data_IF_333046220027
#
_entry.id   IF_333046220027
#
_cell.length_a   1.000
_cell.length_b   1.000
_cell.length_c   1.000
_cell.angle_alpha   90.00
_cell.angle_beta   90.00
_cell.angle_gamma   90.00
#
_symmetry.space_group_name_H-M   'P 1'
#
loop_
_entity.id
_entity.type
_entity.pdbx_description
1 polymer ?
#
# COMPACT_ATOMS: atom_id res chain seq x y z
N UNK A 1 -33.30 -15.88 -25.19
CA UNK A 1 -32.58 -17.03 -25.94
C UNK A 1 -31.41 -16.66 -26.65
N UNK A 2 -31.68 -15.04 -27.55
CA UNK A 2 -30.33 -14.99 -28.26
C UNK A 2 -29.31 -14.64 -27.61
N UNK A 3 -28.83 -14.36 -26.25
CA UNK A 3 -27.72 -14.25 -25.68
C UNK A 3 -27.17 -15.52 -25.41
N UNK A 4 -27.54 -16.82 -25.42
CA UNK A 4 -26.97 -17.74 -25.15
C UNK A 4 -26.42 -18.20 -26.14
N UNK A 5 -26.83 -18.19 -27.43
CA UNK A 5 -26.67 -19.02 -28.83
C UNK A 5 -25.11 -17.92 -29.38
N UNK A 6 -25.22 -16.57 -29.11
CA UNK A 6 -24.10 -15.50 -29.10
C UNK A 6 -22.63 -16.36 -28.49
N UNK A 7 -22.65 -16.78 -26.71
CA UNK A 7 -22.01 -17.31 -26.25
C UNK A 7 -21.36 -18.42 -26.82
N UNK A 8 -22.01 -19.45 -26.90
CA UNK A 8 -21.87 -20.75 -27.57
C UNK A 8 -21.20 -21.10 -29.10
N UNK A 9 -21.53 -19.77 -30.13
CA UNK A 9 -21.04 -19.48 -31.26
C UNK A 9 -19.37 -18.63 -31.07
N UNK A 10 -19.29 -18.15 -29.59
CA UNK A 10 -17.60 -17.92 -29.81
C UNK A 10 -16.85 -19.19 -28.72
N UNK A 11 -17.65 -19.80 -28.21
CA UNK A 11 -17.11 -21.03 -27.38
C UNK A 11 -16.71 -22.38 -28.73
N UNK A 12 -17.77 -21.89 -29.69
CA UNK A 12 -16.98 -23.22 -30.89
C UNK A 12 -15.69 -22.25 -31.60
N UNK A 13 -15.48 -21.29 -32.01
CA UNK A 13 -15.19 -20.37 -32.60
C UNK A 13 -13.30 -20.89 -31.90
N UNK A 14 -13.07 -20.90 -30.30
CA UNK A 14 -12.34 -21.37 -29.47
C UNK A 14 -11.70 -22.68 -29.31
N UNK A 15 -12.40 -23.62 -29.99
CA UNK A 15 -12.54 -24.94 -30.11
C UNK A 15 -11.06 -25.80 -31.17
N UNK A 16 -10.45 -24.87 -31.34
CA UNK A 16 -9.42 -25.09 -32.47
C UNK A 16 -8.05 -24.87 -31.27
N UNK A 17 -8.20 -24.79 -30.22
CA UNK A 17 -7.30 -24.57 -28.92
C UNK A 17 -7.34 -25.82 -28.01
N UNK A 18 -8.06 -26.60 -27.74
CA UNK A 18 -8.29 -27.45 -27.00
C UNK A 18 -7.79 -28.85 -26.91
N UNK A 19 -6.50 -28.69 -28.13
CA UNK A 19 -5.24 -29.64 -28.36
C UNK A 19 -4.34 -29.69 -27.35
N UNK A 20 -4.52 -28.64 -26.31
CA UNK A 20 -3.55 -28.38 -25.05
C UNK A 20 -4.38 -28.79 -23.66
N UNK A 21 -5.11 -29.24 -24.16
CA UNK A 21 -5.84 -29.11 -22.77
C UNK A 21 -6.27 -30.64 -21.95
N UNK A 22 -5.75 -32.09 -22.91
CA UNK A 22 -5.26 -33.72 -22.27
C UNK A 22 -3.90 -33.41 -21.57
N UNK A 23 -3.08 -32.69 -21.55
CA UNK A 23 -1.67 -32.99 -20.52
C UNK A 23 -2.33 -32.18 -19.24
N UNK A 24 -3.07 -31.41 -18.82
CA UNK A 24 -2.96 -31.06 -17.83
C UNK A 24 -4.09 -32.03 -16.74
N UNK A 25 -5.15 -32.32 -17.24
CA UNK A 25 -5.86 -33.74 -16.52
C UNK A 25 -5.35 -34.54 -16.05
N UNK A 26 -3.53 -34.77 -16.40
CA UNK A 26 -3.51 -36.47 -16.10
C UNK A 26 -2.17 -36.04 -15.17
N UNK A 27 -2.25 -34.53 -14.43
CA UNK A 27 -1.27 -34.12 -13.56
C UNK A 27 -2.30 -33.77 -11.92
N UNK A 28 -3.67 -33.97 -11.95
CA UNK A 28 -4.29 -34.30 -10.51
C UNK A 28 -5.00 -35.50 -10.44
N UNK A 29 -4.80 -36.44 -11.20
CA UNK A 29 -4.82 -37.55 -10.75
C UNK A 29 -3.91 -38.94 -11.02
N UNK A 30 -2.97 -38.52 -9.79
CA UNK A 30 -1.40 -38.83 -9.59
C UNK A 30 -1.58 -39.32 -7.91
N UNK A 31 -1.92 -39.45 -7.45
CA UNK A 31 -1.95 -39.82 -5.64
C UNK A 31 -2.11 -41.52 -5.05
N UNK A 32 -1.58 -42.20 -6.39
CA UNK A 32 -1.32 -43.36 -6.10
C UNK A 32 -0.72 -44.24 -7.03
N UNK A 33 0.07 -45.09 -5.83
CA UNK A 33 1.27 -45.88 -6.23
C UNK A 33 0.47 -47.11 -7.60
N UNK A 34 1.57 -47.47 -8.29
CA UNK A 34 2.21 -48.24 -9.11
C UNK A 34 2.97 -48.42 -9.82
N UNK A 35 4.22 -49.75 -9.60
CA UNK A 35 5.15 -49.76 -9.96
C UNK A 35 5.38 -50.56 -11.00
N UNK A 36 6.73 -49.87 -11.97
CA UNK A 36 6.73 -50.81 -13.43
C UNK A 36 6.05 -51.58 -14.44
N UNK A 37 6.57 -50.39 -15.92
CA UNK A 37 6.73 -51.43 -17.03
C UNK A 37 6.99 -50.57 -17.99
N UNK A 38 8.09 -51.02 -18.92
CA UNK A 38 8.76 -50.46 -19.84
C UNK A 38 8.40 -50.14 -21.16
N UNK A 39 8.59 -49.37 -22.00
CA UNK A 39 8.80 -49.65 -23.53
C UNK A 39 7.67 -49.70 -24.47
N UNK A 40 7.78 -48.56 -25.64
CA UNK A 40 7.51 -49.03 -26.92
C UNK A 40 6.07 -49.64 -27.24
N UNK A 41 5.46 -49.03 -27.51
CA UNK A 41 5.22 -49.20 -29.48
C UNK A 41 3.10 -48.37 -29.74
N UNK A 42 3.55 -47.91 -31.05
CA UNK A 42 2.97 -46.97 -31.77
C UNK A 42 1.41 -47.70 -32.49
N UNK A 43 0.63 -47.17 -32.85
CA UNK A 43 -0.48 -47.00 -33.64
C UNK A 43 -1.58 -48.06 -33.71
N UNK A 44 -3.20 -47.75 -33.69
CA UNK A 44 -4.39 -48.17 -33.79
C UNK A 44 -5.19 -47.70 -33.37
N UNK A 45 -6.13 -46.99 -34.56
CA UNK A 45 -7.23 -46.23 -34.56
C UNK A 45 -8.18 -47.21 -33.84
N UNK A 46 -8.94 -47.17 -32.55
CA UNK A 46 -10.30 -48.22 -32.32
C UNK A 46 -11.22 -47.22 -31.50
N UNK A 47 -12.14 -47.17 -32.46
CA UNK A 47 -13.76 -46.64 -32.00
C UNK A 47 -14.36 -47.29 -30.49
N UNK A 48 -13.93 -46.42 -29.55
CA UNK A 48 -14.88 -47.06 -28.00
C UNK A 48 -16.22 -46.64 -29.23
N UNK A 49 -16.98 -47.93 -28.97
CA UNK A 49 -18.28 -48.33 -28.45
C UNK A 49 -18.16 -48.92 -27.63
N UNK A 50 -18.58 -47.53 -26.64
CA UNK A 50 -19.48 -47.93 -25.17
C UNK A 50 -20.80 -47.29 -24.80
N UNK A 51 -21.22 -48.41 -24.20
CA UNK A 51 -22.61 -48.82 -23.84
C UNK A 51 -23.50 -47.44 -23.12
N UNK A 52 -24.44 -46.71 -24.27
CA UNK A 52 -25.10 -45.62 -23.48
C UNK A 52 -25.96 -46.59 -22.18
N UNK A 53 -25.29 -46.39 -20.59
CA UNK A 53 -25.86 -46.79 -19.61
C UNK A 53 -26.63 -45.64 -19.03
N UNK A 54 -28.12 -45.98 -19.09
CA UNK A 54 -28.92 -44.83 -18.13
C UNK A 54 -28.38 -44.31 -17.41
N UNK A 55 -28.20 -43.20 -17.19
CA UNK A 55 -27.92 -41.97 -16.22
C UNK A 55 -28.00 -40.59 -16.26
N UNK A 56 -29.19 -40.32 -16.79
CA UNK A 56 -29.78 -38.97 -16.60
C UNK A 56 -30.33 -38.33 -15.82
N UNK A 57 -29.29 -38.58 -14.77
CA UNK A 57 -29.93 -36.90 -13.43
C UNK A 57 -28.19 -36.78 -12.74
N UNK A 58 -27.24 -35.58 -13.06
CA UNK A 58 -26.87 -34.81 -12.46
C UNK A 58 -26.80 -33.09 -13.39
N UNK A 59 -27.27 -33.02 -13.79
CA UNK A 59 -26.87 -31.76 -14.34
C UNK A 59 -26.55 -30.05 -13.72
N UNK A 60 -27.70 -30.18 -12.42
CA UNK A 60 -27.45 -28.83 -12.13
C UNK A 60 -26.51 -28.76 -11.24
N UNK A 61 -25.77 -30.21 -10.37
CA UNK A 61 -24.70 -29.65 -9.65
C UNK A 61 -23.62 -29.33 -9.95
N UNK A 62 -23.20 -29.49 -11.74
CA UNK A 62 -22.23 -29.84 -12.40
C UNK A 62 -22.15 -28.16 -12.94
N UNK A 63 -23.48 -27.30 -13.12
CA UNK A 63 -23.63 -26.27 -13.54
C UNK A 63 -22.70 -25.62 -12.52
N UNK A 64 -23.43 -25.34 -11.46
CA UNK A 64 -22.84 -24.42 -10.07
C UNK A 64 -21.46 -24.64 -9.88
N UNK A 65 -20.83 -25.63 -10.15
CA UNK A 65 -19.73 -26.03 -10.19
C UNK A 65 -18.53 -25.34 -10.93
N UNK A 66 -19.42 -25.10 -12.73
CA UNK A 66 -18.58 -24.84 -13.42
C UNK A 66 -19.21 -23.08 -13.43
N UNK A 67 -19.80 -22.91 -12.68
CA UNK A 67 -20.30 -21.38 -12.34
C UNK A 67 -19.36 -20.83 -12.01
N UNK A 68 -19.21 -21.15 -10.36
CA UNK A 68 -18.13 -21.43 -9.71
C UNK A 68 -16.72 -21.26 -10.30
N UNK A 69 -16.14 -21.82 -10.88
CA UNK A 69 -15.37 -21.93 -12.05
C UNK A 69 -14.72 -20.88 -13.13
N UNK A 70 -16.42 -20.55 -13.55
CA UNK A 70 -16.48 -19.55 -14.57
C UNK A 70 -15.94 -18.26 -14.25
N UNK A 71 -16.99 -17.83 -12.73
CA UNK A 71 -16.58 -16.38 -12.26
C UNK A 71 -15.37 -16.40 -11.48
N UNK A 72 -14.51 -17.63 -11.06
CA UNK A 72 -13.24 -17.30 -11.08
C UNK A 72 -12.14 -17.10 -11.89
N UNK A 73 -12.37 -18.16 -13.25
CA UNK A 73 -11.55 -17.66 -14.19
C UNK A 73 -12.07 -16.07 -14.94
N UNK A 74 -13.67 -15.38 -14.92
CA UNK A 74 -13.76 -14.33 -15.62
C UNK A 74 -12.78 -13.10 -15.37
N UNK A 75 -12.59 -12.71 -13.88
CA UNK A 75 -11.61 -11.79 -13.57
C UNK A 75 -9.96 -11.91 -13.99
N UNK A 76 -9.64 -13.18 -14.08
CA UNK A 76 -8.42 -13.41 -14.71
C UNK A 76 -8.38 -13.24 -16.21
N UNK A 77 -9.49 -13.48 -17.47
CA UNK A 77 -9.69 -13.27 -18.21
C UNK A 77 -9.48 -11.50 -18.53
N UNK A 78 -10.50 -10.88 -18.03
CA UNK A 78 -10.46 -9.30 -17.79
C UNK A 78 -9.41 -8.61 -17.73
N UNK A 79 -8.15 -8.89 -17.05
CA UNK A 79 -6.95 -8.27 -16.89
C UNK A 79 -6.15 -8.32 -18.15
N UNK A 80 -6.56 -9.65 -18.74
CA UNK A 80 -5.86 -9.67 -20.10
C UNK A 80 -5.59 -8.67 -21.30
N UNK A 81 -6.72 -7.82 -21.50
CA UNK A 81 -7.04 -6.73 -22.27
C UNK A 81 -7.39 -5.55 -22.01
N UNK A 82 -6.60 -5.22 -20.69
CA UNK A 82 -6.76 -3.59 -19.92
C UNK A 82 -5.17 -2.99 -20.39
N UNK A 83 -5.19 -2.00 -21.62
CA UNK A 83 -3.93 -1.83 -21.62
C UNK A 83 -3.10 -1.18 -20.33
N UNK A 84 -1.42 -1.07 -20.29
CA UNK A 84 -0.63 -0.85 -19.08
C UNK A 84 -1.54 0.99 -18.84
N UNK A 85 -1.98 2.05 -19.90
CA UNK A 85 -1.88 2.81 -19.32
C UNK A 85 -3.62 3.16 -18.77
N UNK A 86 -4.15 2.48 -19.14
CA UNK A 86 -5.67 2.27 -18.43
C UNK A 86 -5.47 1.89 -16.71
N UNK A 87 -4.45 0.64 -16.83
CA UNK A 87 -4.11 0.24 -15.06
C UNK A 87 -3.58 1.28 -14.51
N UNK A 88 -2.39 2.26 -15.09
CA UNK A 88 -2.15 3.66 -14.59
C UNK A 88 -3.12 4.52 -13.82
N UNK A 89 -3.58 4.70 -14.69
CA UNK A 89 -4.99 5.70 -14.48
C UNK A 89 -5.91 5.26 -13.67
N UNK A 90 -6.12 4.01 -13.29
CA UNK A 90 -7.29 3.41 -12.14
C UNK A 90 -6.26 3.75 -10.72
N UNK A 91 -5.15 2.93 -10.91
CA UNK A 91 -3.78 3.11 -9.54
C UNK A 91 -3.67 4.86 -9.19
N UNK A 92 -3.52 5.73 -9.90
CA UNK A 92 -3.44 7.12 -9.93
C UNK A 92 -5.22 7.63 -9.65
N UNK A 93 -6.11 7.16 -9.97
CA UNK A 93 -7.57 7.65 -9.93
C UNK A 93 -7.98 7.27 -8.04
N UNK A 94 -7.35 5.74 -7.59
CA UNK A 94 -8.42 5.10 -7.00
C UNK A 94 -6.91 5.87 -5.15
N UNK A 95 -5.87 5.83 -5.99
CA UNK A 95 -5.11 6.81 -4.71
C UNK A 95 -5.12 8.62 -4.75
N UNK A 96 -5.76 9.08 -5.39
CA UNK A 96 -6.56 9.97 -5.28
C UNK A 96 -7.78 9.95 -4.51
N UNK A 97 -8.50 9.35 -4.33
CA UNK A 97 -9.45 8.89 -3.79
C UNK A 97 -9.33 8.57 -1.97
N UNK A 98 -7.92 7.72 -1.88
CA UNK A 98 -7.67 7.47 -0.67
C UNK A 98 -7.50 8.93 0.29
N UNK A 99 -6.74 10.07 -0.88
CA UNK A 99 -6.23 11.16 -0.17
C UNK A 99 -7.78 12.44 0.03
N UNK A 100 -8.70 12.01 -0.96
CA UNK A 100 -9.67 12.81 -0.67
C UNK A 100 -10.70 12.18 0.79
N UNK A 101 -10.98 10.49 0.98
CA UNK A 101 -10.99 10.45 2.36
C UNK A 101 -10.39 11.09 3.39
N UNK A 102 -9.04 11.10 2.97
CA UNK A 102 -7.94 11.47 4.21
C UNK A 102 -8.86 13.35 4.43
N UNK A 103 -8.59 13.64 3.75
CA UNK A 103 -9.00 15.05 3.43
C UNK A 103 -10.32 15.23 4.16
N UNK A 104 -11.04 14.39 4.05
CA UNK A 104 -12.79 14.33 5.21
C UNK A 104 -12.76 14.02 6.53
N UNK A 105 -11.14 13.40 6.97
CA UNK A 105 -11.32 13.12 8.12
C UNK A 105 -10.48 13.68 8.70
N UNK A 106 -9.68 14.74 7.92
CA UNK A 106 -8.75 16.01 9.07
C UNK A 106 -9.83 16.38 10.34
N UNK A 107 -9.05 16.16 11.44
CA UNK A 107 -10.45 16.80 12.43
C UNK A 107 -9.39 17.39 13.58
N UNK A 108 -9.88 17.33 14.83
CA UNK A 108 -9.27 18.34 15.91
C UNK A 108 -7.73 18.02 16.55
N UNK A 109 -7.29 16.38 15.77
CA UNK A 109 -6.36 15.49 16.00
C UNK A 109 -5.21 16.32 15.34
N UNK A 110 -5.64 16.75 14.52
CA UNK A 110 -4.36 17.96 13.39
C UNK A 110 -4.62 18.83 13.91
N UNK A 111 -5.39 19.97 14.30
CA UNK A 111 -5.15 20.90 14.87
C UNK A 111 -4.12 20.99 16.72
N UNK A 112 -4.16 20.02 16.91
CA UNK A 112 -3.59 19.65 18.56
C UNK A 112 -2.33 19.52 17.88
N UNK A 113 -1.78 18.71 16.80
CA UNK A 113 -0.85 18.41 16.16
C UNK A 113 -0.05 19.83 15.56
N UNK A 114 -0.75 20.75 14.22
CA UNK A 114 0.35 21.81 14.41
C UNK A 114 0.11 22.70 15.38
N UNK A 115 -0.44 22.78 16.20
CA UNK A 115 -0.13 23.66 17.88
C UNK A 115 0.81 23.17 18.86
N UNK A 116 0.73 21.76 18.51
CA UNK A 116 2.40 20.93 19.77
C UNK A 116 3.39 21.85 18.65
N UNK A 117 3.47 21.77 17.18
CA UNK A 117 4.71 21.97 16.53
C UNK A 117 5.15 23.28 15.98
N UNK A 118 4.24 24.42 16.56
CA UNK A 118 3.80 25.79 15.80
C UNK A 118 4.73 26.12 17.82
N UNK A 119 4.46 25.58 18.52
CA UNK A 119 5.05 25.91 19.94
C UNK A 119 7.03 25.52 20.06
N UNK A 120 7.65 24.72 18.75
CA UNK A 120 8.79 24.75 18.88
C UNK A 120 9.19 26.00 19.15
N UNK A 121 10.14 26.30 19.89
CA UNK A 121 11.18 27.14 20.03
C UNK A 121 12.69 26.72 18.94
N UNK A 122 13.55 28.05 19.16
CA UNK A 122 14.22 28.26 18.02
C UNK A 122 15.33 27.15 17.92
N UNK A 123 16.00 26.52 18.85
CA UNK A 123 16.73 25.49 19.51
C UNK A 123 15.90 23.87 19.37
N UNK A 124 14.60 24.15 19.30
CA UNK A 124 13.91 22.51 18.67
C UNK A 124 13.96 21.73 17.44
N UNK A 125 13.35 21.03 17.66
CA UNK A 125 13.22 20.56 16.01
C UNK A 125 11.99 18.94 16.03
N UNK A 126 11.99 19.17 14.69
CA UNK A 126 11.07 18.08 14.00
C UNK A 126 11.66 16.79 14.04
N UNK A 127 11.82 15.65 14.66
CA UNK A 127 12.74 14.15 14.41
C UNK A 127 11.07 13.74 13.94
N UNK A 128 11.97 12.85 12.68
CA UNK A 128 10.77 12.03 11.73
C UNK A 128 11.39 10.89 11.69
N UNK A 129 10.52 9.59 12.18
CA UNK A 129 10.91 8.34 12.59
C UNK A 129 10.56 7.52 11.62
N UNK A 130 10.73 6.48 10.90
CA UNK A 130 10.26 5.55 10.53
C UNK A 130 11.32 4.03 9.92
N UNK A 131 10.40 3.19 9.44
CA UNK A 131 11.25 2.24 8.41
C UNK A 131 10.81 1.50 7.50
N UNK A 132 11.45 1.21 6.67
CA UNK A 132 11.22 0.67 5.94
C UNK A 132 10.71 1.71 4.47
N UNK A 133 9.23 1.48 3.75
CA UNK A 133 9.15 2.84 2.88
C UNK A 133 8.41 3.98 3.99
N UNK A 134 7.94 3.87 5.29
CA UNK A 134 7.26 4.52 5.88
C UNK A 134 8.64 5.28 6.18
N UNK A 135 9.88 4.74 6.32
CA UNK A 135 11.54 5.52 6.48
C UNK A 135 11.57 6.73 5.49
N UNK A 136 11.32 6.35 3.96
CA UNK A 136 11.72 6.62 2.80
C UNK A 136 10.76 8.28 2.75
N UNK A 137 9.66 7.80 3.22
CA UNK A 137 8.43 9.00 3.70
C UNK A 137 9.30 10.29 4.21
N UNK A 138 9.51 9.81 5.77
CA UNK A 138 9.98 10.45 7.06
C UNK A 138 11.13 11.03 6.11
N UNK A 139 11.96 10.72 5.04
CA UNK A 139 12.62 11.55 4.92
C UNK A 139 12.76 12.44 4.34
N UNK A 140 11.74 12.85 3.39
CA UNK A 140 10.64 13.82 2.15
C UNK A 140 10.06 14.35 3.63
N UNK A 141 9.44 14.28 3.95
CA UNK A 141 8.73 14.97 5.44
C UNK A 141 9.52 16.03 6.24
N UNK A 142 10.63 15.12 6.73
CA UNK A 142 11.82 16.26 7.28
C UNK A 142 12.13 17.20 5.94
N UNK A 143 12.93 16.60 5.06
CA UNK A 143 13.26 18.21 3.94
C UNK A 143 12.02 18.65 3.47
N UNK A 144 10.91 18.25 3.78
CA UNK A 144 9.29 19.81 3.72
C UNK A 144 9.88 20.57 5.14
N UNK A 145 9.58 19.82 5.77
CA UNK A 145 9.74 20.97 6.80
C UNK A 145 10.78 21.84 7.29
N UNK A 146 11.95 21.15 6.93
CA UNK A 146 13.22 21.95 6.91
C UNK A 146 12.92 23.14 5.73
N UNK A 147 12.73 22.30 4.52
CA UNK A 147 12.71 23.71 3.16
C UNK A 147 10.97 24.72 3.58
N UNK A 148 10.45 24.57 4.57
CA UNK A 148 9.23 25.45 4.79
C UNK A 148 9.22 26.24 6.15
N UNK A 149 10.59 26.38 6.72
CA UNK A 149 10.85 26.80 7.66
C UNK A 149 10.75 26.24 9.06
N UNK A 150 10.49 24.98 9.59
CA UNK A 150 10.81 24.32 10.65
C UNK A 150 11.82 23.49 10.71
N UNK A 151 12.74 23.38 11.52
CA UNK A 151 13.91 22.26 11.62
C UNK A 151 13.46 21.34 11.81
N UNK A 152 13.93 20.61 10.67
CA UNK A 152 13.58 18.75 10.82
C UNK A 152 14.69 18.10 10.39
N UNK A 153 14.54 16.95 11.00
CA UNK A 153 15.58 15.73 10.53
C UNK A 153 15.35 14.39 10.44
N UNK A 154 15.51 13.36 9.58
CA UNK A 154 14.75 11.93 9.83
C UNK A 154 15.51 11.29 10.25
N UNK A 155 15.16 10.40 11.32
CA UNK A 155 16.02 9.29 12.55
C UNK A 155 15.68 7.62 11.95
N UNK A 156 16.25 6.80 11.18
CA UNK A 156 15.79 5.45 11.40
C UNK A 156 15.47 5.06 12.08
N UNK A 157 14.44 4.06 12.37
CA UNK A 157 14.01 3.52 13.77
C UNK A 157 15.09 2.66 14.29
N UNK A 158 15.44 1.80 13.72
CA UNK A 158 16.42 0.64 14.34
C UNK A 158 17.71 1.65 14.77
N UNK A 159 18.33 2.46 14.18
CA UNK A 159 19.53 3.42 14.12
C UNK A 159 19.18 4.38 15.41
N UNK A 160 18.14 4.67 15.67
CA UNK A 160 17.56 5.41 17.14
C UNK A 160 17.91 4.32 18.15
N UNK A 161 18.00 3.06 18.47
CA UNK A 161 17.81 2.09 19.20
C UNK A 161 19.56 1.71 19.70
N UNK A 162 20.35 1.79 18.65
CA UNK A 162 21.72 1.84 18.55
C UNK A 162 22.67 3.01 18.28
N UNK A 163 22.08 3.90 19.32
CA UNK A 163 22.62 5.41 19.99
C UNK A 163 22.07 6.87 19.47
N UNK A 164 21.04 6.75 18.02
CA UNK A 164 21.02 7.88 17.61
C UNK A 164 19.60 8.61 17.69
N UNK A 165 19.13 7.68 19.15
CA UNK A 165 18.35 8.61 20.17
C UNK A 165 18.93 9.69 21.08
N UNK A 166 20.42 9.34 21.23
CA UNK A 166 21.00 10.78 22.07
C UNK A 166 20.81 11.92 20.81
N UNK A 167 20.55 12.10 19.59
CA UNK A 167 20.34 13.48 18.91
C UNK A 167 18.96 14.03 19.98
N UNK A 168 17.98 13.20 19.94
CA UNK A 168 16.99 13.46 20.61
C UNK A 168 17.13 14.75 21.96
N UNK A 169 16.66 15.79 21.63
CA UNK A 169 16.75 16.87 23.01
C UNK A 169 15.76 17.11 23.69
N UNK A 170 15.36 17.90 24.96
CA UNK A 170 14.37 18.36 25.42
C UNK A 170 13.77 19.94 24.75
N UNK A 171 12.39 19.65 24.11
CA UNK A 171 11.92 20.37 23.84
C UNK A 171 11.57 20.08 22.48
N UNK A 172 12.44 19.26 21.55
CA UNK A 172 12.12 18.33 20.00
C UNK A 172 10.73 17.92 20.16
N UNK A 173 10.40 17.39 19.12
CA UNK A 173 8.69 16.65 18.75
C UNK A 173 9.49 16.02 18.22
N UNK A 174 9.04 14.52 17.87
CA UNK A 174 9.06 13.58 17.31
C UNK A 174 7.77 12.96 16.82
N UNK A 175 8.13 12.41 15.26
CA UNK A 175 6.83 12.69 14.69
C UNK A 175 7.40 10.65 14.03
N UNK A 176 6.60 10.06 14.99
CA UNK A 176 6.43 8.60 14.45
C UNK A 176 5.76 7.88 13.09
N UNK A 177 6.45 7.49 12.65
CA UNK A 177 5.48 7.15 11.00
C UNK A 177 5.43 5.83 11.39
N UNK A 178 4.17 5.00 10.86
CA UNK A 178 4.17 3.32 11.16
C UNK A 178 2.45 3.21 10.83
N UNK A 179 2.52 2.85 9.46
CA UNK A 179 1.13 2.27 8.88
C UNK A 179 0.43 1.71 9.34
N UNK A 180 0.85 -0.09 9.83
CA UNK A 180 0.02 -0.97 11.25
C UNK A 180 -0.19 -0.16 12.44
N UNK A 181 0.70 0.84 13.05
CA UNK A 181 1.30 1.03 14.05
C UNK A 181 1.47 0.18 15.31
N UNK A 182 1.87 -0.75 15.04
CA UNK A 182 2.39 -2.42 15.45
C UNK A 182 3.55 -1.94 15.15
N UNK A 183 4.83 -1.74 14.07
CA UNK A 183 6.22 -2.05 13.77
C UNK A 183 6.94 -1.84 15.13
N UNK A 184 7.46 -3.00 15.21
CA UNK A 184 8.31 -3.37 16.53
C UNK A 184 9.35 -2.08 16.57
N UNK A 185 10.16 -2.07 15.92
CA UNK A 185 11.20 -1.00 15.96
C UNK A 185 10.93 0.79 16.26
N UNK A 186 9.32 1.03 15.31
CA UNK A 186 9.37 2.01 16.05
C UNK A 186 8.24 2.07 17.05
N UNK A 187 8.08 0.88 18.11
CA UNK A 187 6.61 0.74 18.62
C UNK A 187 8.33 1.02 20.08
N UNK A 188 9.49 0.42 20.26
CA UNK A 188 10.40 0.71 21.00
C UNK A 188 11.47 1.71 20.91
N UNK A 189 11.37 2.46 20.07
CA UNK A 189 11.96 4.16 20.29
C UNK A 189 10.24 4.92 20.60
N UNK A 190 9.47 4.58 20.75
CA UNK A 190 8.28 5.50 21.04
C UNK A 190 8.24 4.95 22.77
N UNK A 191 8.53 3.94 23.13
CA UNK A 191 9.00 3.50 24.79
C UNK A 191 10.12 4.40 25.35
N UNK A 192 11.19 4.23 24.47
CA UNK A 192 12.01 5.12 24.85
C UNK A 192 12.04 6.84 25.01
N UNK A 193 10.71 7.33 23.95
CA UNK A 193 10.71 8.73 24.30
C UNK A 193 10.17 9.28 24.95
N UNK A 194 8.74 8.33 25.45
CA UNK A 194 8.33 8.43 26.46
C UNK A 194 8.74 8.16 27.67
N UNK A 195 10.06 7.37 28.19
CA UNK A 195 10.52 7.70 29.35
C UNK A 195 11.34 8.81 29.22
N UNK A 196 12.24 9.61 27.85
CA UNK A 196 12.35 10.40 27.79
C UNK A 196 11.65 11.80 28.08
N UNK A 197 10.88 11.65 28.50
CA UNK A 197 9.43 12.55 28.30
C UNK A 197 9.41 13.94 26.92
N UNK A 198 9.45 13.15 26.11
CA UNK A 198 9.79 14.04 25.00
C UNK A 198 8.61 13.64 24.18
N UNK A 199 8.04 15.07 23.79
CA UNK A 199 6.44 15.11 22.64
C UNK A 199 6.31 14.02 21.37
N UNK A 200 5.22 13.18 21.56
CA UNK A 200 5.42 12.64 20.26
C UNK A 200 4.09 12.56 19.48
N UNK A 201 4.09 12.59 18.16
CA UNK A 201 2.90 12.44 17.94
C UNK A 201 2.95 10.79 16.41
N UNK A 202 1.93 10.18 16.34
CA UNK A 202 1.84 9.27 16.07
C UNK A 202 0.60 9.20 14.48
N UNK A 203 1.53 8.98 13.82
CA UNK A 203 1.35 8.76 12.08
C UNK A 203 0.47 6.95 11.71
N UNK A 204 -0.29 6.57 11.77
CA UNK A 204 -1.06 5.50 11.82
C UNK A 204 -2.28 5.26 11.24
N UNK A 205 -2.74 3.68 10.78
CA UNK A 205 -4.25 3.79 10.41
C UNK A 205 -5.00 3.81 11.42
N UNK A 206 -5.02 3.54 12.58
CA UNK A 206 -5.86 2.96 13.78
C UNK A 206 -5.14 4.16 15.40
N UNK A 207 -6.66 4.77 15.54
CA UNK A 207 -6.44 5.80 16.44
C UNK A 207 -6.23 4.45 18.20
N UNK A 208 -6.47 3.10 17.95
CA UNK A 208 -6.51 2.49 19.08
C UNK A 208 -5.33 1.62 19.01
N UNK A 209 -4.04 2.11 18.21
CA UNK A 209 -2.97 0.71 17.67
C UNK A 209 -2.28 0.89 18.98
N UNK A 210 -0.80 0.26 19.11
CA UNK A 210 0.01 0.54 20.33
C UNK A 210 0.92 1.57 20.13
N UNK A 211 0.91 1.60 18.79
CA UNK A 211 1.39 3.05 18.83
C UNK A 211 0.62 4.38 19.02
N UNK A 212 -0.29 4.12 18.91
CA UNK A 212 -1.38 5.49 19.25
C UNK A 212 -0.76 5.78 21.01
N UNK A 213 -1.17 4.50 21.57
CA UNK A 213 -1.35 4.67 22.96
C UNK A 213 -0.14 5.33 23.88
N UNK A 214 0.99 4.88 22.81
CA UNK A 214 2.46 5.03 23.45
C UNK A 214 2.74 7.16 23.22
N UNK A 215 2.10 7.02 22.51
CA UNK A 215 2.70 8.54 21.95
C UNK A 215 1.50 9.56 22.54
N UNK A 216 1.83 11.20 22.35
CA UNK A 216 1.59 12.15 23.20
C UNK A 216 -0.12 12.47 22.23
N UNK A 217 0.14 12.53 20.95
CA UNK A 217 -0.86 13.18 20.40
C UNK A 217 -0.73 11.55 19.16
N UNK A 218 -1.99 11.00 18.36
CA UNK A 218 -2.01 10.58 17.29
C UNK A 218 -2.95 10.99 15.72
N UNK A 219 -2.18 11.35 14.69
CA UNK A 219 -2.95 11.82 13.63
C UNK A 219 -3.41 10.22 12.65
N UNK A 220 -4.76 10.07 12.82
CA UNK A 220 -4.78 8.82 12.47
C UNK A 220 -5.34 8.72 10.78
N UNK A 221 -4.44 8.18 9.81
CA UNK A 221 -4.55 8.21 8.13
C UNK A 221 -5.61 7.32 7.89
N UNK A 222 -6.18 6.18 8.79
CA UNK A 222 -7.24 5.15 8.09
C UNK A 222 -6.76 4.06 7.97
N UNK A 223 -7.32 2.93 7.25
CA UNK A 223 -6.97 2.05 6.46
C UNK A 223 -7.19 2.03 5.56
N UNK A 224 -6.22 2.09 4.45
CA UNK A 224 -6.14 1.91 2.97
C UNK A 224 -6.20 0.33 2.35
N UNK A 225 -7.23 0.07 1.36
CA UNK A 225 -6.54 -1.33 0.62
C UNK A 225 -5.10 -0.68 -0.54
N UNK A 226 -4.07 -1.59 -0.35
CA UNK A 226 -3.02 -1.23 -1.22
C UNK A 226 -3.67 -1.80 -3.05
N UNK A 227 -2.92 -1.23 -3.48
CA UNK A 227 -3.10 -1.00 -5.21
C UNK A 227 -2.22 -2.34 -5.77
N UNK A 228 -1.13 -2.75 -5.33
CA UNK A 228 -0.50 -3.52 -5.92
C UNK A 228 -1.24 -5.34 -6.02
N UNK A 229 -0.81 -5.95 -7.19
CA UNK A 229 -1.49 -7.10 -7.01
C UNK A 229 -2.35 -8.25 -5.67
N UNK A 230 -1.08 -8.14 -4.85
CA UNK A 230 -1.64 -9.05 -3.54
C UNK A 230 -1.68 -8.04 -2.04
N UNK A 231 -2.20 -6.81 -2.89
CA UNK A 231 -2.59 -5.41 -1.71
C UNK A 231 -1.63 -5.75 -0.11
N UNK A 232 -0.41 -5.95 -0.73
CA UNK A 232 0.94 -5.66 0.22
C UNK A 232 1.51 -4.57 0.58
N UNK A 233 1.96 -3.85 -1.10
CA UNK A 233 2.85 -2.79 -0.85
C UNK A 233 2.35 -2.17 -1.01
N UNK A 234 3.02 -1.20 0.28
CA UNK A 234 2.53 0.30 0.61
C UNK A 234 2.27 1.73 -0.91
N UNK A 235 1.40 1.30 -1.11
CA UNK A 235 0.66 2.56 -2.17
C UNK A 235 0.00 3.57 -1.55
N UNK A 236 -1.44 3.19 -1.46
CA UNK A 236 -2.39 4.20 -1.55
C UNK A 236 -2.10 4.56 0.10
N UNK A 237 -1.71 3.74 1.24
CA UNK A 237 -0.67 4.14 2.49
C UNK A 237 0.08 5.00 2.84
N UNK A 238 1.47 4.78 1.66
CA UNK A 238 2.11 5.76 1.27
C UNK A 238 1.68 6.92 1.21
N UNK A 239 0.77 7.26 0.16
CA UNK A 239 0.91 8.51 -0.67
C UNK A 239 -0.22 9.45 0.81
N UNK A 240 -1.31 8.68 1.00
CA UNK A 240 -1.80 9.40 2.35
C UNK A 240 -0.61 9.44 3.47
N UNK A 241 0.24 9.01 4.05
CA UNK A 241 0.75 9.44 4.75
C UNK A 241 1.58 10.35 4.21
N UNK A 242 2.26 10.64 3.24
CA UNK A 242 3.21 11.73 2.66
C UNK A 242 2.60 12.95 2.68
N UNK A 243 1.12 12.77 2.48
CA UNK A 243 0.48 14.14 2.04
C UNK A 243 -0.31 14.45 3.67
N UNK A 244 -0.14 13.67 5.41
CA UNK A 244 -0.36 14.12 5.99
C UNK A 244 1.15 14.94 6.64
N UNK A 245 2.71 14.56 6.10
CA UNK A 245 3.57 15.20 5.99
C UNK A 245 2.92 16.93 5.59
N UNK A 246 3.01 16.54 4.07
CA UNK A 246 2.92 17.85 3.35
C UNK A 246 1.73 19.12 4.29
N UNK A 247 0.92 18.36 4.79
CA UNK A 247 -0.15 19.35 5.21
C UNK A 247 -0.16 20.15 5.96
N UNK A 248 1.01 19.08 7.28
CA UNK A 248 1.30 19.75 8.29
C UNK A 248 2.35 21.06 8.36
N UNK A 249 3.16 20.44 7.53
CA UNK A 249 4.51 21.39 6.90
C UNK A 249 4.17 22.90 6.22
N UNK A 250 3.07 22.65 5.63
CA UNK A 250 2.36 23.37 4.55
C UNK A 250 1.86 24.79 5.78
N UNK A 251 0.85 24.20 6.14
CA UNK A 251 0.08 24.70 7.62
C UNK A 251 0.96 25.26 8.50
N UNK A 252 2.01 25.04 9.06
CA UNK A 252 2.75 25.54 10.21
C UNK A 252 3.53 26.59 9.04
N UNK A 253 4.33 26.01 8.20
CA UNK A 253 4.46 27.56 7.17
C UNK A 253 3.59 29.00 7.26
N UNK A 254 2.61 28.42 6.94
CA UNK A 254 1.68 29.99 6.51
C UNK A 254 1.13 30.31 8.19
N UNK A 255 1.23 29.69 9.43
CA UNK A 255 1.17 30.21 10.43
C UNK A 255 2.21 30.69 10.78
N UNK A 256 3.42 30.41 10.89
CA UNK A 256 4.50 31.17 10.86
C UNK A 256 4.77 31.86 10.51
N UNK A 257 4.01 32.81 9.03
CA UNK A 257 4.63 33.26 8.34
C UNK A 257 5.81 33.24 7.69
N UNK A 258 6.14 32.13 7.16
CA UNK A 258 7.46 32.16 6.42
C UNK A 258 7.27 32.56 5.05
N UNK A 259 8.58 33.44 4.98
CA UNK A 259 8.15 34.04 3.68
C UNK A 259 9.13 33.60 2.34
N UNK A 260 8.70 34.39 1.49
CA UNK A 260 9.71 34.10 0.12
C UNK A 260 10.81 34.57 0.41
N UNK A 261 11.21 35.37 1.33
CA UNK A 261 12.86 36.00 1.38
C UNK A 261 13.10 34.99 1.96
N UNK A 262 12.66 34.32 3.64
CA UNK A 262 12.99 32.70 4.08
C UNK A 262 13.60 31.68 3.62
N UNK A 263 12.86 31.70 1.98
CA UNK A 263 12.89 30.55 1.24
C UNK A 263 14.19 30.20 0.67
N UNK A 264 14.27 31.72 0.24
CA UNK A 264 15.32 32.45 -0.38
C UNK A 264 16.72 31.81 0.51
N UNK A 265 16.70 32.01 1.46
CA UNK A 265 18.03 31.37 2.66
C UNK A 265 18.31 29.92 2.98
N UNK A 266 17.16 29.44 2.87
CA UNK A 266 17.08 27.86 2.72
C UNK A 266 17.30 27.16 1.61
N UNK A 267 17.51 27.98 -0.01
CA UNK A 267 18.05 27.38 -1.25
C UNK A 267 18.45 28.39 -2.01
N UNK A 268 19.80 28.34 -1.44
CA UNK A 268 20.64 29.70 -2.20
C UNK A 268 20.93 29.06 -3.90
N UNK A 269 20.59 28.30 -4.13
CA UNK A 269 20.78 27.67 -5.57
C UNK A 269 19.38 27.04 -6.11
N UNK A 270 19.51 26.58 -7.71
CA UNK A 270 18.37 26.30 -8.25
C UNK A 270 17.33 26.92 -8.08
N UNK A 271 16.29 25.99 -9.72
CA UNK A 271 15.29 27.37 -10.13
C UNK A 271 14.43 27.78 -9.01
N UNK A 272 13.95 26.95 -7.95
CA UNK A 272 13.65 27.42 -6.95
C UNK A 272 13.77 28.53 -5.61
N UNK A 273 14.84 28.25 -6.17
CA UNK A 273 16.11 29.91 -5.14
C UNK A 273 16.02 30.78 -5.97
N UNK A 274 15.57 30.61 -7.20
CA UNK A 274 16.03 31.77 -8.04
C UNK A 274 14.56 32.59 -7.80
N UNK A 275 13.50 31.41 -8.33
CA UNK A 275 12.37 32.56 -8.10
C UNK A 275 11.72 32.84 -7.07
N UNK A 276 12.49 32.70 -6.07
CA UNK A 276 12.40 33.00 -4.28
C UNK A 276 13.05 34.34 -4.46
N UNK A 277 13.74 34.80 -4.95
CA UNK A 277 14.73 36.10 -4.74
C UNK A 277 14.29 37.64 -5.56
N UNK A 278 13.36 36.52 -7.01
CA UNK A 278 12.82 37.91 -8.08
C UNK A 278 11.39 38.40 -7.24
#
# INVERSE_FOLDING_TARGET
MASLKRCLMLCRKTSGLLLGSQKVAQKVAGSGRCRGFSSTESLGRRHCKGSLGEGATNLDGNKEFLISKIEEVRPACELEKTSPHSLARRVIQEEAEALMRLADKVDASFDDAVSMLERLDANSRVIVVGIGKSGHLGRKIAATFSSTGTSALFMHATEALHGDLGVVRGGDVVLLLSNSGETQEVLDVARSLKEMRVKTIAVCSSETSTLSSLCSLCIPIGKHKELDHNGLAPTASAIVMMSVGDALAVVLSKRKRFSKKDFSRCHPAGEIGKAARD
#
